data_IF_336729412234
#
_entry.id   IF_336729412234
#
_cell.length_a   1.000
_cell.length_b   1.000
_cell.length_c   1.000
_cell.angle_alpha   90.00
_cell.angle_beta   90.00
_cell.angle_gamma   90.00
#
_symmetry.space_group_name_H-M   'P 1'
#
loop_
_entity.id
_entity.type
_entity.pdbx_description
1 polymer ?
#
# COMPACT_ATOMS: atom_id res chain seq x y z
N UNK A 1 23.25 5.39 56.10
CA UNK A 1 23.61 5.53 54.97
C UNK A 1 23.15 4.69 53.40
N UNK A 2 21.94 4.93 53.63
CA UNK A 2 21.15 3.69 52.36
C UNK A 2 20.78 5.08 51.20
N UNK A 3 20.83 4.96 50.12
CA UNK A 3 20.47 5.68 49.15
C UNK A 3 21.47 6.02 47.78
N UNK A 4 21.84 5.49 46.90
CA UNK A 4 22.64 5.74 45.77
C UNK A 4 22.94 4.25 44.51
N UNK A 5 21.24 3.33 44.59
CA UNK A 5 20.94 2.23 44.16
C UNK A 5 19.91 2.35 42.74
N UNK A 6 19.49 3.76 42.39
CA UNK A 6 18.95 3.63 41.31
C UNK A 6 19.72 5.35 40.51
N UNK A 7 20.17 4.06 39.03
CA UNK A 7 19.88 4.75 37.71
C UNK A 7 21.14 4.53 36.34
N UNK A 8 21.63 3.25 36.82
CA UNK A 8 22.54 2.49 36.24
C UNK A 8 21.98 1.77 35.00
N UNK A 9 20.59 1.14 35.14
CA UNK A 9 20.43 0.53 34.42
C UNK A 9 19.10 0.65 33.36
N UNK A 10 19.16 1.57 32.52
CA UNK A 10 18.32 1.95 30.77
C UNK A 10 19.39 2.38 29.76
N UNK A 11 20.31 1.56 29.37
CA UNK A 11 20.83 2.31 28.43
C UNK A 11 21.10 1.10 27.23
N UNK A 12 20.26 1.38 26.52
CA UNK A 12 20.05 0.43 25.36
C UNK A 12 21.15 0.93 23.92
N UNK A 13 21.27 0.22 23.11
CA UNK A 13 22.37 0.50 22.10
C UNK A 13 21.53 1.31 20.93
N UNK A 14 21.98 2.69 20.87
CA UNK A 14 21.63 3.17 19.73
C UNK A 14 20.44 4.84 20.21
N UNK A 15 20.98 6.03 20.18
CA UNK A 15 19.97 7.07 20.60
C UNK A 15 19.60 7.41 19.26
N UNK A 16 18.26 6.61 18.62
CA UNK A 16 17.61 7.13 17.46
C UNK A 16 17.73 8.67 17.26
N UNK A 17 17.92 9.25 16.48
CA UNK A 17 17.72 11.05 16.31
C UNK A 17 16.38 11.19 16.13
N UNK A 18 16.08 12.32 17.18
CA UNK A 18 14.53 12.48 17.53
C UNK A 18 14.13 12.91 16.20
N UNK A 19 14.62 13.51 15.28
CA UNK A 19 14.23 13.58 14.19
C UNK A 19 13.37 12.92 13.08
N UNK A 20 14.23 11.50 13.29
CA UNK A 20 13.86 10.31 12.07
C UNK A 20 12.05 9.73 12.68
N UNK A 21 11.74 10.33 13.99
CA UNK A 21 10.47 9.87 14.44
C UNK A 21 9.46 10.81 14.18
N UNK A 22 9.99 11.96 13.92
CA UNK A 22 9.26 13.34 13.70
C UNK A 22 8.80 13.25 12.13
N UNK A 23 9.50 12.60 11.02
CA UNK A 23 9.48 12.76 10.13
C UNK A 23 8.45 11.14 9.76
N UNK A 24 8.49 10.34 9.88
CA UNK A 24 7.56 8.85 10.36
C UNK A 24 6.27 9.40 10.79
N UNK A 25 6.06 10.18 11.48
CA UNK A 25 4.92 10.68 12.49
C UNK A 25 4.39 11.76 11.14
N UNK A 26 4.88 12.43 10.64
CA UNK A 26 4.44 13.24 9.87
C UNK A 26 3.86 13.04 8.51
N UNK A 27 4.95 11.83 7.96
CA UNK A 27 4.51 10.89 6.81
C UNK A 27 3.05 10.26 7.65
N UNK A 28 3.15 9.48 8.50
CA UNK A 28 1.86 8.64 8.96
C UNK A 28 0.85 9.94 8.86
N UNK A 29 0.47 10.89 9.12
CA UNK A 29 -1.02 11.94 9.77
C UNK A 29 -1.13 12.47 7.90
N UNK A 30 -0.09 12.23 6.99
CA UNK A 30 -0.17 13.11 5.45
C UNK A 30 -0.83 11.57 4.81
N UNK A 31 -0.57 10.37 5.25
CA UNK A 31 -1.15 9.44 4.38
C UNK A 31 -2.64 9.47 4.89
N UNK A 32 -2.84 9.25 6.17
CA UNK A 32 -4.32 9.38 6.96
C UNK A 32 -4.80 10.19 6.51
N UNK A 33 -5.01 11.75 6.15
CA UNK A 33 -5.56 13.06 5.69
C UNK A 33 -5.84 12.84 4.16
N UNK A 34 -4.74 12.05 3.35
CA UNK A 34 -5.03 11.60 2.06
C UNK A 34 -6.40 10.21 1.73
N UNK A 35 -6.20 9.38 2.73
CA UNK A 35 -7.42 8.75 2.64
C UNK A 35 -8.56 9.18 3.35
N UNK A 36 -8.84 9.59 4.58
CA UNK A 36 -9.73 10.62 4.70
C UNK A 36 -10.52 11.29 3.69
N UNK A 37 -9.54 12.04 2.92
CA UNK A 37 -10.37 13.12 2.24
C UNK A 37 -10.57 12.18 0.52
N UNK A 38 -9.72 11.30 0.20
CA UNK A 38 -10.40 10.36 -0.09
C UNK A 38 -11.78 9.37 0.04
N UNK A 39 -11.81 9.20 1.27
CA UNK A 39 -12.87 8.28 1.82
C UNK A 39 -14.04 9.74 1.71
N UNK A 40 -13.97 10.37 2.04
CA UNK A 40 -14.96 12.04 2.59
C UNK A 40 -15.33 11.89 1.02
N UNK A 41 -14.40 12.26 0.04
CA UNK A 41 -15.02 12.26 -1.63
C UNK A 41 -15.86 10.98 -1.88
N UNK A 42 -15.40 9.76 -1.61
CA UNK A 42 -16.46 8.61 -2.18
C UNK A 42 -17.70 9.04 -1.33
N UNK A 43 -17.82 9.05 0.19
CA UNK A 43 -18.80 9.43 0.35
C UNK A 43 -20.18 10.48 -0.12
N UNK A 44 -19.42 11.77 -0.70
CA UNK A 44 -19.94 12.57 -1.16
C UNK A 44 -20.52 12.22 -2.47
N UNK A 45 -20.00 11.61 -3.61
CA UNK A 45 -19.94 10.71 -4.32
C UNK A 45 -21.42 10.16 -4.57
N UNK A 46 -21.63 9.35 -3.35
CA UNK A 46 -22.12 8.13 -2.97
C UNK A 46 -23.42 8.86 -2.74
N UNK A 47 -23.73 9.79 -1.82
CA UNK A 47 -24.72 10.46 -1.60
C UNK A 47 -25.13 11.61 -2.52
N UNK A 48 -24.59 11.84 -3.42
CA UNK A 48 -25.07 12.80 -4.70
C UNK A 48 -25.60 11.42 -5.63
N UNK A 49 -25.27 10.57 -5.84
CA UNK A 49 -25.77 9.44 -6.58
C UNK A 49 -26.72 8.17 -6.27
N UNK A 50 -26.73 8.23 -4.88
CA UNK A 50 -27.97 7.61 -4.29
C UNK A 50 -29.23 8.12 -4.89
N UNK A 51 -29.68 9.42 -4.74
CA UNK A 51 -31.22 9.91 -4.60
C UNK A 51 -31.78 10.07 -6.11
N UNK A 52 -30.19 10.24 -6.97
CA UNK A 52 -30.51 9.59 -8.65
C UNK A 52 -31.08 8.01 -8.62
N UNK A 53 -30.04 7.26 -8.55
CA UNK A 53 -30.45 6.16 -8.20
C UNK A 53 -31.85 5.09 -7.51
N UNK A 54 -32.17 5.65 -6.53
CA UNK A 54 -33.44 5.50 -5.60
C UNK A 54 -34.65 5.74 -7.05
N UNK A 55 -34.36 7.41 -7.23
CA UNK A 55 -35.66 7.72 -8.18
C UNK A 55 -35.68 7.20 -9.69
N UNK A 56 -34.81 7.12 -10.09
CA UNK A 56 -34.11 6.00 -11.44
C UNK A 56 -34.59 4.57 -10.96
N UNK A 57 -34.09 3.99 -10.13
CA UNK A 57 -35.11 2.64 -9.62
C UNK A 57 -36.49 2.25 -9.45
N UNK A 58 -37.39 3.59 -8.95
CA UNK A 58 -38.81 3.37 -8.88
C UNK A 58 -39.43 3.65 -9.94
N UNK A 59 -38.81 4.70 -11.01
CA UNK A 59 -39.11 4.68 -12.41
C UNK A 59 -39.11 3.57 -13.61
N UNK A 60 -37.64 2.98 -13.29
CA UNK A 60 -37.61 1.83 -14.19
C UNK A 60 -38.53 0.61 -13.74
N UNK A 61 -38.82 0.74 -11.96
CA UNK A 61 -39.54 -0.69 -12.02
C UNK A 61 -40.89 -0.25 -12.31
N UNK A 62 -41.57 1.00 -13.07
CA UNK A 62 -42.91 1.33 -13.30
C UNK A 62 -42.76 0.85 -14.91
N UNK A 63 -42.12 1.21 -15.61
CA UNK A 63 -41.69 1.05 -16.67
C UNK A 63 -41.17 -1.07 -16.85
N UNK A 64 -40.98 -0.96 -16.23
CA UNK A 64 -40.89 -2.98 -15.85
C UNK A 64 -42.11 -3.43 -16.03
N UNK A 65 -43.17 -2.96 -15.30
CA UNK A 65 -44.38 -3.20 -14.90
C UNK A 65 -45.19 -3.29 -15.98
N UNK A 66 -44.98 -2.21 -16.65
CA UNK A 66 -45.79 -1.73 -18.17
C UNK A 66 -45.36 -2.49 -19.49
N UNK A 67 -44.30 -3.00 -19.01
CA UNK A 67 -43.39 -4.03 -20.27
C UNK A 67 -43.94 -5.52 -19.84
N UNK A 68 -44.58 -5.52 -18.85
CA UNK A 68 -45.15 -6.76 -18.51
C UNK A 68 -44.24 -7.96 -18.07
N UNK A 69 -43.39 -7.69 -16.88
CA UNK A 69 -42.59 -8.36 -15.90
C UNK A 69 -44.13 -8.22 -14.81
N UNK A 70 -43.86 -9.70 -14.39
CA UNK A 70 -44.51 -10.08 -13.23
C UNK A 70 -43.22 -9.71 -11.68
N UNK A 71 -44.04 -8.41 -11.44
CA UNK A 71 -42.73 -8.61 -9.79
C UNK A 71 -43.66 -8.41 -8.47
N UNK A 72 -44.48 -9.27 -8.53
CA UNK A 72 -45.43 -9.40 -7.38
C UNK A 72 -43.95 -10.86 -6.56
N UNK A 73 -43.41 -11.20 -6.79
CA UNK A 73 -42.56 -12.29 -6.63
C UNK A 73 -41.19 -11.71 -6.03
N UNK A 74 -40.44 -11.94 -5.48
CA UNK A 74 -38.64 -11.37 -5.45
C UNK A 74 -37.91 -12.96 -5.94
N UNK A 75 -37.80 -11.97 -7.33
CA UNK A 75 -37.75 -12.55 -8.49
C UNK A 75 -35.64 -11.63 -8.57
N UNK A 76 -35.03 -12.48 -9.02
CA UNK A 76 -33.51 -11.66 -9.71
C UNK A 76 -33.95 -10.40 -10.60
N UNK A 77 -33.50 -9.58 -10.42
CA UNK A 77 -33.59 -8.85 -11.77
C UNK A 77 -33.23 -9.40 -13.16
N UNK A 78 -32.33 -10.27 -13.23
CA UNK A 78 -31.78 -10.89 -14.37
C UNK A 78 -33.09 -11.62 -14.96
N UNK A 79 -33.79 -12.84 -13.90
CA UNK A 79 -35.32 -13.37 -14.35
C UNK A 79 -36.52 -12.10 -14.86
N UNK A 80 -36.16 -10.87 -14.03
CA UNK A 80 -37.39 -10.03 -14.79
C UNK A 80 -36.75 -9.88 -15.86
N UNK A 81 -35.71 -9.05 -16.45
CA UNK A 81 -35.47 -9.04 -17.53
C UNK A 81 -35.53 -9.79 -18.31
N UNK A 82 -34.97 -11.43 -18.37
CA UNK A 82 -35.24 -12.24 -19.07
C UNK A 82 -37.05 -12.74 -19.67
N UNK A 83 -37.66 -12.58 -18.38
CA UNK A 83 -39.60 -12.94 -19.05
C UNK A 83 -39.86 -11.38 -19.76
N UNK A 84 -39.13 -10.02 -19.78
CA UNK A 84 -39.55 -8.62 -20.61
C UNK A 84 -38.77 -9.37 -21.90
N UNK A 85 -37.51 -9.49 -21.97
CA UNK A 85 -36.76 -10.45 -23.19
C UNK A 85 -38.11 -11.47 -24.18
N UNK A 86 -38.48 -12.29 -23.42
CA UNK A 86 -38.80 -13.35 -23.64
C UNK A 86 -40.10 -13.14 -24.38
N UNK A 87 -40.87 -11.93 -23.45
CA UNK A 87 -42.33 -11.43 -24.04
C UNK A 87 -42.18 -10.40 -25.13
N UNK A 88 -41.29 -9.60 -25.59
CA UNK A 88 -40.68 -8.72 -26.60
C UNK A 88 -39.71 -8.96 -27.24
N UNK A 89 -39.79 -8.76 -28.54
CA UNK A 89 -38.91 -9.42 -29.37
C UNK A 89 -38.20 -8.24 -29.71
N UNK A 90 -38.20 -7.21 -29.72
CA UNK A 90 -37.63 -5.71 -29.91
C UNK A 90 -36.70 -5.70 -28.87
N UNK A 91 -36.90 -6.12 -27.64
CA UNK A 91 -35.83 -5.61 -26.79
C UNK A 91 -34.76 -7.08 -26.69
N UNK A 92 -35.20 -7.85 -27.23
CA UNK A 92 -34.08 -8.91 -27.76
C UNK A 92 -33.41 -8.29 -28.48
N UNK A 93 -33.50 -8.45 -29.88
CA UNK A 93 -32.81 -7.38 -30.85
C UNK A 93 -31.87 -6.10 -30.31
N UNK A 94 -32.48 -5.59 -29.20
CA UNK A 94 -31.39 -4.56 -28.83
C UNK A 94 -30.73 -4.70 -27.96
N UNK A 95 -31.32 -5.69 -27.14
CA UNK A 95 -30.28 -6.46 -26.12
C UNK A 95 -29.04 -7.44 -26.83
N UNK A 96 -29.31 -7.73 -27.62
CA UNK A 96 -28.02 -8.23 -28.73
C UNK A 96 -27.53 -7.51 -29.49
N UNK A 97 -27.96 -6.30 -29.25
CA UNK A 97 -26.66 -4.73 -30.19
C UNK A 97 -26.36 -3.94 -29.31
N UNK A 98 -27.14 -3.96 -28.10
CA UNK A 98 -26.25 -3.42 -26.57
C UNK A 98 -25.15 -4.61 -25.96
N UNK A 99 -25.25 -5.89 -26.50
CA UNK A 99 -24.00 -6.49 -26.03
C UNK A 99 -22.82 -6.81 -27.16
N UNK A 100 -23.27 -6.46 -28.41
CA UNK A 100 -22.16 -6.31 -29.37
C UNK A 100 -21.68 -4.79 -29.28
N UNK A 101 -22.05 -4.14 -29.29
CA UNK A 101 -21.79 -2.55 -28.31
C UNK A 101 -20.85 -2.98 -27.30
N UNK A 102 -21.03 -3.14 -26.53
CA UNK A 102 -20.68 -3.44 -25.09
C UNK A 102 -19.16 -4.22 -25.03
N UNK A 103 -19.47 -5.33 -25.83
CA UNK A 103 -18.10 -6.21 -26.10
C UNK A 103 -17.08 -5.10 -27.01
N UNK A 104 -17.41 -4.45 -27.84
CA UNK A 104 -16.11 -3.68 -28.07
C UNK A 104 -16.01 -2.58 -27.11
N UNK A 105 -16.75 -1.76 -26.17
CA UNK A 105 -16.32 -1.32 -25.14
C UNK A 105 -15.54 -1.76 -24.37
N UNK A 106 -15.31 -3.05 -24.09
CA UNK A 106 -14.97 -3.98 -23.02
C UNK A 106 -13.55 -4.21 -23.70
N UNK A 107 -13.60 -4.49 -24.49
CA UNK A 107 -12.69 -4.99 -24.83
C UNK A 107 -11.22 -3.39 -25.14
N UNK A 108 -11.93 -2.34 -25.69
CA UNK A 108 -11.31 -1.38 -25.49
C UNK A 108 -10.65 -1.04 -23.53
N UNK A 109 -11.57 -1.07 -23.28
CA UNK A 109 -11.06 -0.63 -21.67
C UNK A 109 -10.20 -1.47 -20.57
N UNK A 110 -10.71 -2.56 -21.68
CA UNK A 110 -9.31 -3.99 -21.03
C UNK A 110 -8.19 -3.74 -21.44
N UNK A 111 -7.81 -3.24 -22.53
CA UNK A 111 -6.63 -2.66 -23.40
C UNK A 111 -6.24 -1.69 -22.66
N UNK A 112 -6.87 -0.97 -22.74
CA UNK A 112 -6.60 0.98 -21.74
C UNK A 112 -6.20 0.21 -20.70
N UNK A 113 -6.81 0.05 -19.92
CA UNK A 113 -6.00 -0.69 -18.62
C UNK A 113 -5.02 -1.59 -18.14
N UNK A 114 -4.63 -2.58 -19.22
CA UNK A 114 -3.23 -3.07 -19.43
C UNK A 114 -2.09 -1.98 -19.55
N UNK A 115 -2.61 -1.18 -20.54
CA UNK A 115 -1.57 -0.17 -21.50
C UNK A 115 -1.43 0.86 -19.97
N UNK A 116 -2.49 0.88 -19.17
CA UNK A 116 -2.00 2.19 -18.21
C UNK A 116 -1.70 1.39 -16.70
N UNK A 117 -1.75 -0.33 -16.72
CA UNK A 117 -1.03 -1.14 -15.76
C UNK A 117 0.80 -0.82 -16.21
N UNK A 118 0.68 -1.17 -17.42
CA UNK A 118 2.02 -1.52 -18.17
C UNK A 118 2.91 0.33 -17.71
N UNK A 119 1.95 1.13 -18.28
CA UNK A 119 2.67 2.87 -18.27
C UNK A 119 2.73 3.01 -16.92
N UNK A 120 2.11 2.75 -15.83
CA UNK A 120 2.48 2.85 -14.73
C UNK A 120 3.21 2.51 -13.73
N UNK A 121 3.69 0.91 -14.63
CA UNK A 121 4.69 -0.04 -13.78
C UNK A 121 5.86 0.31 -14.34
N UNK A 122 6.34 0.97 -15.67
CA UNK A 122 7.41 1.50 -16.15
C UNK A 122 7.56 2.51 -15.99
N UNK A 123 7.20 3.29 -15.19
CA UNK A 123 7.19 4.78 -14.48
C UNK A 123 7.80 4.30 -13.18
N UNK A 124 7.51 3.36 -12.31
CA UNK A 124 7.23 2.71 -10.78
C UNK A 124 8.82 2.45 -11.37
N UNK A 125 9.45 1.33 -12.28
CA UNK A 125 11.03 1.14 -12.74
C UNK A 125 11.65 2.40 -12.79
N UNK A 126 11.39 3.30 -13.37
CA UNK A 126 12.26 4.18 -13.62
C UNK A 126 12.56 5.22 -12.78
N UNK A 127 11.76 5.30 -11.68
CA UNK A 127 11.44 6.37 -10.51
C UNK A 127 12.53 5.40 -9.75
N UNK A 128 12.44 3.65 -9.56
CA UNK A 128 12.85 3.41 -8.04
C UNK A 128 14.45 3.07 -8.84
N UNK A 129 14.67 3.22 -10.16
CA UNK A 129 15.85 3.02 -10.53
C UNK A 129 16.71 4.34 -10.66
N UNK A 130 16.01 5.49 -10.62
CA UNK A 130 17.00 7.18 -10.59
C UNK A 130 16.71 7.19 -9.04
N UNK A 131 16.06 7.08 -8.05
CA UNK A 131 15.96 7.30 -6.66
C UNK A 131 16.16 6.86 -5.47
N UNK A 132 15.71 5.52 -5.82
CA UNK A 132 15.96 4.17 -4.85
C UNK A 132 17.30 3.66 -4.79
N UNK A 133 17.43 3.07 -5.82
CA UNK A 133 18.56 2.46 -6.11
C UNK A 133 20.05 2.60 -5.79
N UNK A 134 20.34 4.38 -5.66
CA UNK A 134 21.61 5.32 -5.96
C UNK A 134 21.39 5.31 -4.28
N UNK A 135 19.86 5.42 -3.55
CA UNK A 135 19.85 5.84 -2.38
C UNK A 135 20.36 4.79 -1.35
N UNK A 136 19.68 3.12 -1.91
CA UNK A 136 20.37 1.98 -1.58
C UNK A 136 21.92 2.02 -1.74
N UNK A 137 22.46 1.88 -2.75
CA UNK A 137 23.73 2.16 -2.68
C UNK A 137 24.90 2.87 -1.77
N UNK A 138 24.43 3.86 -1.36
CA UNK A 138 24.91 4.78 -0.68
C UNK A 138 25.07 4.22 0.60
N UNK A 139 23.81 4.15 0.97
CA UNK A 139 23.10 3.24 2.59
C UNK A 139 24.05 2.09 2.84
N UNK A 140 24.22 1.36 1.80
CA UNK A 140 25.08 -0.16 1.75
C UNK A 140 26.92 0.26 1.96
N UNK A 141 27.10 1.52 1.16
CA UNK A 141 28.65 1.87 1.23
C UNK A 141 29.06 2.36 2.50
N UNK A 142 28.15 2.97 3.03
CA UNK A 142 28.43 3.60 4.61
C UNK A 142 28.45 2.67 5.33
N UNK A 143 27.43 1.64 5.52
CA UNK A 143 27.34 0.65 6.30
C UNK A 143 28.57 -0.58 6.12
N UNK A 144 28.97 -0.62 4.90
CA UNK A 144 30.42 -1.30 4.54
C UNK A 144 31.65 -0.75 5.14
N UNK A 145 31.32 0.68 5.16
CA UNK A 145 32.62 1.77 5.77
C UNK A 145 32.52 2.06 7.14
N UNK A 146 31.44 1.58 8.06
CA UNK A 146 31.42 1.82 9.44
C UNK A 146 31.76 0.17 9.88
N UNK A 147 31.46 -0.79 9.16
CA UNK A 147 31.37 -2.16 9.76
C UNK A 147 33.44 -2.51 9.48
N UNK A 148 33.88 -1.84 8.50
CA UNK A 148 35.64 -1.76 8.61
C UNK A 148 36.02 -1.01 9.53
N UNK A 149 35.18 0.19 9.55
CA UNK A 149 36.05 0.82 11.34
C UNK A 149 35.82 -0.12 12.56
N UNK A 150 34.83 -0.53 12.56
CA UNK A 150 34.33 -1.49 13.97
C UNK A 150 35.27 -2.94 14.18
N UNK A 151 35.78 -3.28 12.52
CA UNK A 151 36.74 -4.41 12.85
C UNK A 151 38.12 -4.03 12.78
N UNK A 152 38.48 -2.95 12.62
CA UNK A 152 39.91 -2.30 12.67
C UNK A 152 39.76 -1.94 14.39
N UNK A 153 38.96 -1.25 14.96
CA UNK A 153 38.64 -1.12 16.66
C UNK A 153 38.87 -2.37 17.32
N UNK A 154 38.46 -3.43 16.17
CA UNK A 154 38.56 -4.60 17.22
C UNK A 154 39.39 -5.42 17.17
N UNK A 155 40.04 -5.31 16.32
CA UNK A 155 41.43 -5.98 15.88
C UNK A 155 42.49 -5.20 16.83
N UNK A 156 42.00 -3.99 16.87
CA UNK A 156 43.47 -3.22 17.16
C UNK A 156 42.92 -3.10 19.37
N UNK A 157 42.34 -3.70 19.48
CA UNK A 157 41.63 -3.89 20.74
C UNK A 157 42.09 -5.10 21.15
N UNK A 158 42.29 -6.42 20.76
CA UNK A 158 42.33 -7.82 20.77
C UNK A 158 43.85 -7.55 20.48
N UNK A 159 44.84 -6.89 19.76
CA UNK A 159 46.02 -6.44 19.50
C UNK A 159 47.06 -5.79 20.84
N UNK A 160 46.35 -5.13 21.63
CA UNK A 160 46.20 -4.41 22.50
C UNK A 160 46.26 -5.24 23.65
N UNK A 161 45.02 -5.80 23.87
CA UNK A 161 44.86 -7.43 24.69
C UNK A 161 46.11 -8.14 24.88
N UNK A 162 46.84 -8.82 23.62
CA UNK A 162 47.26 -9.55 23.78
C UNK A 162 48.73 -8.93 24.41
N UNK A 163 49.43 -8.01 23.45
CA UNK A 163 50.14 -7.14 24.16
C UNK A 163 50.16 -7.05 25.70
N UNK A 164 49.11 -6.62 26.28
CA UNK A 164 49.03 -6.60 27.79
C UNK A 164 49.30 -8.08 28.45
N UNK A 165 48.90 -8.97 27.66
CA UNK A 165 49.06 -10.65 28.37
C UNK A 165 50.19 -10.73 28.16
N UNK A 166 51.39 -10.56 27.12
CA UNK A 166 52.63 -10.71 27.28
C UNK A 166 53.57 -9.86 28.43
N UNK A 167 53.26 -8.86 28.46
CA UNK A 167 53.89 -7.75 29.69
C UNK A 167 53.72 -8.18 31.10
N UNK A 168 52.59 -9.01 31.22
CA UNK A 168 52.54 -9.83 32.47
C UNK A 168 52.97 -10.87 32.79
N UNK A 169 53.36 -11.80 31.46
CA UNK A 169 53.96 -12.81 31.99
C UNK A 169 55.42 -13.00 32.02
N UNK A 170 56.16 -12.07 31.69
CA UNK A 170 57.90 -11.32 31.94
C UNK A 170 58.03 -11.01 34.05
N UNK A 171 57.24 -11.31 34.43
CA UNK A 171 56.93 -11.11 35.88
C UNK A 171 57.15 -11.96 37.04
N UNK A 172 57.14 -13.15 36.63
CA UNK A 172 57.54 -14.49 37.48
C UNK A 172 59.01 -14.75 38.04
N UNK A 173 59.39 -14.38 39.59
CA UNK A 173 60.59 -15.11 40.17
C UNK A 173 60.17 -16.58 39.83
N UNK A 174 61.34 -17.14 39.30
CA UNK A 174 61.74 -18.24 39.54
C UNK A 174 62.01 -18.50 41.01
N UNK A 175 61.37 -19.51 41.56
CA UNK A 175 61.82 -20.07 43.10
C UNK A 175 62.77 -20.95 43.18
#
# INVERSE_FOLDING_TARGET
>A
MLANSAESACQGPYPARIDDYREYLMNQQTLKQRLESVQAASKRLEEQLRPGFDRASVELKKVLQELGADLSEPRSMAEVVSQIRSRNPSLRAFALHLDAATYDLRKKLWWDANMMTAYVTDKAGKTYQADVRPRLAQARSRAEAEARKVMVQFRELTARRAGADEASTEDRPQN
#
